data_IF_562391707636
#
_entry.id   IF_562391707636
#
_cell.length_a   1.000
_cell.length_b   1.000
_cell.length_c   1.000
_cell.angle_alpha   90.00
_cell.angle_beta   90.00
_cell.angle_gamma   90.00
#
_symmetry.space_group_name_H-M   'P 1'
#
loop_
_entity.id
_entity.type
_entity.pdbx_description
1 polymer ?
#
# COMPACT_ATOMS: atom_id res chain seq x y z
N UNK A 1 -18.55 -22.24 16.08
CA UNK A 1 -19.30 -20.48 15.93
C UNK A 1 -19.36 -20.76 14.07
N UNK A 2 -20.95 -21.05 14.29
CA UNK A 2 -21.78 -20.84 12.83
C UNK A 2 -22.09 -19.70 11.66
N UNK A 3 -21.29 -19.03 11.12
CA UNK A 3 -20.92 -18.32 10.21
C UNK A 3 -22.62 -17.96 9.67
N UNK A 4 -22.60 -16.18 10.13
CA UNK A 4 -23.97 -16.29 9.26
C UNK A 4 -23.49 -16.18 7.96
N UNK A 5 -24.55 -15.84 6.99
CA UNK A 5 -24.94 -16.01 5.10
C UNK A 5 -23.51 -15.58 4.78
N UNK A 6 -23.58 -13.50 5.03
CA UNK A 6 -22.69 -13.53 4.81
C UNK A 6 -21.19 -13.54 4.87
N UNK A 7 -20.78 -14.57 6.70
CA UNK A 7 -19.31 -14.46 6.44
C UNK A 7 -19.14 -15.87 5.73
N UNK A 8 -20.23 -16.75 4.98
CA UNK A 8 -19.93 -17.88 3.94
C UNK A 8 -19.39 -17.26 3.16
N UNK A 9 -19.52 -16.26 2.62
CA UNK A 9 -19.35 -15.75 0.98
C UNK A 9 -17.84 -14.94 1.12
N UNK A 10 -17.57 -14.43 1.79
CA UNK A 10 -15.86 -14.54 2.18
C UNK A 10 -15.21 -16.02 2.19
N UNK A 11 -15.32 -17.00 2.82
CA UNK A 11 -15.01 -17.69 3.32
C UNK A 11 -14.94 -18.95 2.13
N UNK A 12 -16.03 -18.95 1.44
CA UNK A 12 -16.03 -19.73 0.04
C UNK A 12 -15.13 -18.99 -1.15
N UNK A 13 -15.55 -17.36 -1.20
CA UNK A 13 -14.49 -16.88 -1.76
C UNK A 13 -13.01 -17.29 -1.75
N UNK A 14 -12.38 -17.28 -0.61
CA UNK A 14 -11.01 -17.53 -0.05
C UNK A 14 -10.60 -18.83 -0.43
N UNK A 15 -11.37 -19.79 -0.14
CA UNK A 15 -11.32 -21.46 -0.68
C UNK A 15 -11.54 -21.75 -1.58
N UNK A 16 -12.28 -21.09 -2.80
CA UNK A 16 -12.27 -21.11 -4.57
C UNK A 16 -11.25 -20.60 -4.79
N UNK A 17 -10.46 -19.23 -4.63
CA UNK A 17 -9.50 -18.92 -5.32
C UNK A 17 -8.11 -19.13 -4.58
N UNK A 18 -8.25 -19.50 -3.20
CA UNK A 18 -6.67 -19.92 -2.58
C UNK A 18 -6.65 -21.02 -1.98
N UNK A 19 -7.20 -22.49 -2.10
CA UNK A 19 -7.19 -23.10 -1.48
C UNK A 19 -6.22 -23.83 -0.66
N UNK A 20 -4.94 -23.18 -0.34
CA UNK A 20 -3.72 -23.50 -0.25
C UNK A 20 -4.11 -22.76 0.98
N UNK A 21 -4.25 -21.56 1.29
CA UNK A 21 -3.89 -20.38 1.53
C UNK A 21 -4.84 -19.97 2.53
N UNK A 22 -6.30 -20.31 2.22
CA UNK A 22 -7.97 -19.88 2.54
C UNK A 22 -7.71 -19.95 4.54
N UNK A 23 -7.14 -21.78 4.90
CA UNK A 23 -6.99 -21.68 6.07
C UNK A 23 -6.34 -20.69 7.25
N UNK A 24 -5.22 -20.40 6.10
CA UNK A 24 -4.10 -19.29 6.88
C UNK A 24 -4.94 -18.08 7.39
N UNK A 25 -5.57 -17.51 6.22
CA UNK A 25 -6.10 -16.61 6.31
C UNK A 25 -6.98 -16.10 7.02
N UNK A 26 -7.91 -17.38 6.68
CA UNK A 26 -9.25 -17.25 8.21
C UNK A 26 -8.87 -17.26 9.24
N UNK A 27 -8.07 -18.03 10.06
CA UNK A 27 -7.65 -18.50 11.09
C UNK A 27 -6.06 -17.47 11.48
N UNK A 28 -5.62 -16.63 10.67
CA UNK A 28 -4.82 -15.84 10.90
C UNK A 28 -5.24 -14.95 12.14
N UNK A 29 -4.68 -14.66 13.09
CA UNK A 29 -4.42 -13.68 14.23
C UNK A 29 -3.25 -12.71 14.07
N UNK A 30 -4.22 -11.01 14.40
CA UNK A 30 -3.18 -10.20 14.23
C UNK A 30 -1.76 -10.83 15.70
N UNK A 31 -0.46 -10.84 15.44
CA UNK A 31 0.27 -11.81 16.30
C UNK A 31 0.12 -11.31 17.74
N UNK A 32 -0.76 -11.75 18.46
CA UNK A 32 -0.76 -11.48 20.09
C UNK A 32 -0.52 -10.27 20.64
N UNK A 33 -1.11 -9.44 19.68
CA UNK A 33 -0.56 -7.72 20.12
C UNK A 33 0.25 -7.21 19.59
N UNK A 34 1.25 -7.18 18.73
CA UNK A 34 2.31 -6.89 18.45
C UNK A 34 2.02 -5.57 17.14
N UNK A 35 2.48 -4.34 17.40
CA UNK A 35 2.09 -3.55 16.52
C UNK A 35 3.31 -3.05 15.48
N UNK A 36 3.14 -2.81 13.91
CA UNK A 36 4.22 -2.63 13.52
C UNK A 36 4.43 -1.22 13.30
N UNK A 37 5.16 -0.90 13.37
CA UNK A 37 5.76 0.77 13.23
C UNK A 37 6.62 0.69 11.94
N UNK A 38 6.89 2.47 11.76
CA UNK A 38 7.89 2.75 10.79
C UNK A 38 8.93 3.64 11.77
N UNK A 39 10.10 3.57 11.89
CA UNK A 39 10.92 4.53 12.15
C UNK A 39 11.15 5.81 11.32
N UNK A 40 11.34 6.94 12.34
CA UNK A 40 11.64 8.22 10.95
C UNK A 40 12.82 8.44 11.01
N UNK A 41 13.60 8.13 9.66
CA UNK A 41 15.16 8.18 9.81
C UNK A 41 15.77 10.01 10.06
N UNK A 42 14.62 10.68 10.06
CA UNK A 42 15.51 12.19 10.43
C UNK A 42 15.22 12.20 11.63
N UNK A 43 15.03 11.26 12.32
CA UNK A 43 15.12 11.15 13.84
C UNK A 43 15.62 10.09 14.45
N UNK A 44 15.70 8.65 13.95
CA UNK A 44 16.02 7.70 14.61
C UNK A 44 16.05 6.68 13.78
N UNK A 45 17.15 5.67 13.43
CA UNK A 45 16.88 4.23 12.83
C UNK A 45 15.99 3.58 13.89
N UNK A 46 15.78 2.53 12.97
CA UNK A 46 15.05 1.53 13.71
C UNK A 46 15.58 0.64 14.67
N UNK A 47 16.95 0.87 14.76
CA UNK A 47 17.98 0.16 16.14
C UNK A 47 18.01 1.15 17.41
N UNK A 48 17.97 2.55 17.23
CA UNK A 48 17.82 3.18 17.98
C UNK A 48 16.82 3.60 18.63
N UNK A 49 15.52 3.49 17.42
CA UNK A 49 14.34 3.45 18.06
C UNK A 49 13.71 2.24 18.85
N UNK A 50 14.12 0.58 18.69
CA UNK A 50 13.86 -0.06 19.63
C UNK A 50 14.43 -0.07 20.78
N UNK A 51 15.61 0.38 21.21
CA UNK A 51 16.55 1.20 22.45
C UNK A 51 15.66 2.06 23.02
N UNK A 52 15.16 2.93 22.32
CA UNK A 52 14.25 4.04 23.04
C UNK A 52 12.95 3.48 23.25
N UNK A 53 11.98 2.86 22.78
CA UNK A 53 11.12 1.77 23.36
C UNK A 53 11.37 1.02 24.39
N UNK A 54 12.46 0.51 24.18
CA UNK A 54 13.12 -0.65 25.43
C UNK A 54 12.89 0.68 26.64
N UNK A 55 13.44 0.96 26.36
CA UNK A 55 13.65 2.40 27.25
C UNK A 55 12.44 2.75 28.37
N UNK A 56 11.43 3.15 27.59
CA UNK A 56 10.21 3.35 27.97
C UNK A 56 9.42 2.56 28.86
N UNK A 57 9.93 0.92 28.81
CA UNK A 57 9.28 -0.17 29.25
C UNK A 57 8.32 -0.79 28.16
N UNK A 58 8.64 0.07 26.96
CA UNK A 58 7.61 -0.97 25.95
C UNK A 58 8.33 -2.50 25.82
N UNK A 59 7.05 -3.54 25.58
CA UNK A 59 7.36 -4.83 25.86
C UNK A 59 7.87 -5.57 24.56
N UNK A 60 8.59 -6.79 23.88
CA UNK A 60 8.67 -7.55 22.88
C UNK A 60 8.89 -6.68 21.55
N UNK A 61 10.14 -5.55 22.07
CA UNK A 61 10.98 -4.12 20.67
C UNK A 61 11.52 -5.25 20.29
N UNK A 62 11.70 -5.12 18.90
CA UNK A 62 12.40 -6.20 17.83
C UNK A 62 12.25 -5.29 16.77
N UNK A 63 13.32 -5.15 15.75
CA UNK A 63 13.02 -4.45 14.49
C UNK A 63 12.56 -5.43 13.58
N UNK A 64 12.05 -5.29 12.59
CA UNK A 64 10.47 -5.89 11.93
C UNK A 64 11.57 -6.38 10.61
N UNK A 65 10.76 -7.28 9.76
CA UNK A 65 11.57 -7.61 8.05
C UNK A 65 11.60 -6.85 7.42
N UNK A 66 11.19 -6.07 7.46
CA UNK A 66 11.15 -5.08 6.41
C UNK A 66 12.18 -3.45 6.98
N UNK A 67 12.98 -3.15 5.84
CA UNK A 67 14.12 -2.10 6.46
C UNK A 67 13.11 -1.10 7.19
N UNK A 68 14.12 -0.72 8.41
CA UNK A 68 12.84 0.61 8.97
C UNK A 68 12.06 0.56 9.80
N UNK A 69 11.61 -0.76 9.81
CA UNK A 69 10.54 -1.15 10.58
C UNK A 69 10.82 -2.02 12.20
N UNK A 70 9.49 -1.32 12.81
CA UNK A 70 9.90 -1.97 14.28
C UNK A 70 8.57 -2.63 14.75
N UNK A 71 8.60 -3.73 15.26
CA UNK A 71 7.62 -4.60 16.14
C UNK A 71 7.88 -4.18 17.71
N UNK A 72 6.72 -3.99 18.19
CA UNK A 72 6.60 -3.62 19.47
C UNK A 72 5.02 -4.03 20.50
N UNK A 73 5.57 -4.74 21.80
CA UNK A 73 3.95 -4.76 22.06
C UNK A 73 3.89 -3.57 22.91
N UNK A 74 2.43 -2.72 22.99
CA UNK A 74 2.20 -1.45 23.39
C UNK A 74 0.98 -1.96 24.55
N UNK A 75 1.05 -1.32 25.68
CA UNK A 75 0.03 -1.32 26.38
C UNK A 75 -0.86 -0.02 26.51
N UNK A 76 -2.32 0.20 26.02
CA UNK A 76 -2.75 1.02 25.55
C UNK A 76 -2.20 1.32 23.10
N UNK A 77 -2.63 2.55 23.47
CA UNK A 77 -2.26 3.17 22.37
C UNK A 77 -0.83 3.44 21.72
N UNK A 78 -0.16 3.13 20.31
CA UNK A 78 0.88 3.39 20.33
C UNK A 78 0.96 4.90 20.43
N UNK A 79 -0.35 5.48 19.51
CA UNK A 79 -0.45 6.44 19.36
C UNK A 79 0.05 7.96 20.86
N UNK A 80 -0.74 7.28 21.91
CA UNK A 80 -0.70 7.92 23.05
C UNK A 80 1.39 7.87 23.60
N UNK A 81 2.24 7.00 23.12
CA UNK A 81 3.38 8.15 23.50
C UNK A 81 4.19 8.72 23.27
N UNK A 82 4.88 9.44 24.24
CA UNK A 82 5.60 10.60 23.78
C UNK A 82 6.68 10.74 22.57
N UNK A 83 7.37 9.13 22.49
CA UNK A 83 8.04 9.37 20.52
C UNK A 83 7.05 9.50 19.81
N UNK A 84 5.90 9.09 19.72
CA UNK A 84 5.00 8.86 18.83
C UNK A 84 4.28 10.44 18.46
N UNK A 85 4.44 11.36 19.70
CA UNK A 85 3.90 13.09 19.56
C UNK A 85 4.97 13.41 18.93
N UNK A 86 6.31 12.91 19.58
CA UNK A 86 7.70 14.19 18.94
C UNK A 86 7.92 13.48 17.82
N UNK A 87 6.85 12.38 17.10
CA UNK A 87 7.13 11.94 15.36
C UNK A 87 8.43 11.00 15.05
N UNK A 88 8.52 10.28 16.38
CA UNK A 88 10.08 8.74 16.16
C UNK A 88 9.78 7.82 15.49
N UNK A 89 8.29 7.64 15.17
CA UNK A 89 7.54 6.50 14.02
C UNK A 89 6.16 7.18 13.84
N UNK A 90 5.68 6.09 12.62
CA UNK A 90 4.39 6.11 12.69
C UNK A 90 3.99 4.76 12.75
N UNK A 91 2.77 4.74 13.01
CA UNK A 91 2.02 3.05 12.45
C UNK A 91 1.39 2.80 11.58
N UNK A 92 2.34 1.97 10.86
CA UNK A 92 2.25 0.94 9.65
C UNK A 92 2.37 -0.19 9.56
N UNK A 93 1.50 -1.00 9.39
CA UNK A 93 2.17 -2.84 9.17
C UNK A 93 3.00 -2.84 7.45
N UNK A 94 3.54 -3.92 7.98
CA UNK A 94 5.01 -4.35 7.00
C UNK A 94 4.47 -4.17 5.65
N UNK A 95 3.06 -5.24 5.10
CA UNK A 95 2.79 -5.22 3.71
C UNK A 95 2.56 -3.58 3.54
N UNK A 96 2.24 -2.76 3.89
CA UNK A 96 1.98 -0.88 3.33
C UNK A 96 3.08 -0.66 3.09
N UNK A 97 4.30 -1.28 4.08
CA UNK A 97 5.66 -0.47 4.44
C UNK A 97 6.17 -0.81 2.83
N UNK A 98 6.20 -2.38 2.50
CA UNK A 98 6.62 -2.73 1.52
C UNK A 98 5.98 -2.26 -0.04
N UNK A 99 5.10 -2.20 0.22
CA UNK A 99 4.41 -1.25 -1.35
C UNK A 99 4.54 0.46 -1.41
N UNK A 100 4.61 0.95 -0.75
CA UNK A 100 5.56 1.93 -0.58
C UNK A 100 7.12 1.95 -1.01
N UNK A 101 7.61 1.37 -0.28
CA UNK A 101 9.39 1.29 -0.93
C UNK A 101 9.22 0.59 -2.00
N UNK A 102 8.02 -0.33 -2.62
CA UNK A 102 8.44 -0.53 -4.36
C UNK A 102 8.40 0.52 -5.51
N UNK A 103 7.61 1.76 -4.62
CA UNK A 103 7.99 3.34 -5.20
C UNK A 103 9.58 3.34 -6.37
N UNK A 104 10.62 3.15 -5.06
CA UNK A 104 11.77 3.67 -4.83
C UNK A 104 11.74 4.72 -4.91
N UNK A 105 11.32 5.90 -4.52
CA UNK A 105 11.06 7.36 -4.67
C UNK A 105 12.75 8.01 -4.05
N UNK A 106 12.91 9.15 -4.71
CA UNK A 106 14.38 9.22 -4.53
C UNK A 106 14.71 10.67 -4.13
N UNK A 107 15.35 11.11 -3.56
CA UNK A 107 15.69 12.76 -3.58
C UNK A 107 15.66 13.47 -4.21
N UNK A 108 15.02 14.60 -4.75
CA UNK A 108 15.09 15.40 -5.79
C UNK A 108 13.90 15.48 -6.49
N UNK A 109 13.18 14.05 -6.89
CA UNK A 109 12.24 13.86 -7.43
C UNK A 109 10.62 14.39 -7.68
N UNK A 110 9.95 14.74 -7.95
CA UNK A 110 8.56 14.79 -8.36
C UNK A 110 7.64 13.39 -8.08
N UNK A 111 6.68 13.18 -7.09
CA UNK A 111 6.50 12.05 -6.83
C UNK A 111 4.85 12.70 -6.11
N UNK A 112 3.94 12.06 -6.65
CA UNK A 112 2.62 11.13 -6.61
C UNK A 112 2.63 10.46 -5.66
N UNK A 113 1.10 10.36 -4.33
CA UNK A 113 0.86 9.42 -3.87
C UNK A 113 -0.97 10.03 -3.77
N UNK A 114 -1.75 9.16 -5.05
CA UNK A 114 -2.84 9.96 -5.35
C UNK A 114 -3.97 9.13 -4.32
N UNK A 115 -4.05 8.32 -3.62
CA UNK A 115 -4.63 7.61 -2.37
C UNK A 115 -4.24 7.60 -1.26
N UNK A 116 -3.53 8.70 -0.78
CA UNK A 116 -2.71 8.61 0.32
C UNK A 116 -3.64 8.39 1.62
N UNK A 117 -4.83 9.21 2.11
CA UNK A 117 -4.95 8.75 3.70
C UNK A 117 -5.56 7.66 4.01
N UNK A 118 -4.57 7.26 5.60
CA UNK A 118 -4.65 8.22 6.66
C UNK A 118 -3.10 8.90 6.37
N UNK A 119 -2.37 8.24 5.42
CA UNK A 119 -1.07 8.97 5.42
C UNK A 119 0.78 8.13 5.54
N UNK A 120 0.15 7.38 5.81
CA UNK A 120 1.67 6.39 6.27
C UNK A 120 2.21 5.83 5.20
N UNK A 121 1.98 6.07 3.58
CA UNK A 121 2.94 5.40 2.73
C UNK A 121 3.61 6.64 2.50
N UNK A 122 2.58 7.84 2.35
CA UNK A 122 3.22 9.44 2.24
C UNK A 122 4.46 9.72 3.13
N UNK A 123 4.37 9.47 4.26
CA UNK A 123 5.06 9.70 5.47
C UNK A 123 6.21 8.81 4.73
N UNK A 124 6.66 7.58 4.70
CA UNK A 124 7.58 6.52 3.88
C UNK A 124 8.48 7.38 2.82
N UNK A 125 7.52 7.84 1.77
CA UNK A 125 7.72 8.39 0.60
C UNK A 125 8.44 9.56 0.62
N UNK A 126 8.03 10.60 1.55
CA UNK A 126 8.66 11.59 1.93
C UNK A 126 10.43 11.06 3.21
N UNK A 127 10.29 10.15 3.77
CA UNK A 127 11.27 9.60 4.54
C UNK A 127 12.24 9.32 3.75
N UNK A 128 12.27 8.52 2.54
CA UNK A 128 13.20 8.04 1.36
C UNK A 128 13.42 9.18 0.49
N UNK A 129 12.89 9.87 0.32
CA UNK A 129 13.10 11.17 -0.28
C UNK A 129 14.18 12.34 0.36
N UNK A 130 14.55 12.22 1.40
CA UNK A 130 15.06 12.86 2.77
C UNK A 130 14.64 13.59 2.68
N UNK A 131 13.37 13.89 2.91
CA UNK A 131 12.70 15.23 2.82
C UNK A 131 12.92 16.75 2.05
N UNK A 132 13.59 16.20 0.55
CA UNK A 132 14.36 16.91 -0.76
C UNK A 132 12.91 16.24 -1.32
N UNK A 133 13.09 17.42 -2.67
CA UNK A 133 11.63 17.09 -4.23
C UNK A 133 10.61 17.34 -3.89
N UNK A 134 9.41 17.34 -3.88
CA UNK A 134 7.75 17.58 -4.15
C UNK A 134 7.02 16.32 -3.55
N UNK A 135 6.99 15.34 -2.58
CA UNK A 135 5.57 14.50 -2.51
C UNK A 135 4.27 15.33 -2.98
N UNK A 136 3.10 15.34 -3.90
CA UNK A 136 2.12 15.42 -3.57
C UNK A 136 0.86 14.16 -3.53
N UNK A 137 0.65 14.63 -1.76
CA UNK A 137 -0.27 13.46 -1.48
C UNK A 137 -1.99 13.91 -1.57
N UNK A 138 -2.47 12.84 -1.77
CA UNK A 138 -3.91 13.43 -2.58
C UNK A 138 -4.57 12.32 -1.93
N UNK A 139 -5.79 12.63 -1.31
CA UNK A 139 -7.06 11.84 -1.07
C UNK A 139 -8.55 12.83 -1.33
N UNK A 140 -9.74 12.10 -2.14
CA UNK A 140 -10.86 12.77 -2.49
C UNK A 140 -11.63 13.31 -1.42
N UNK A 141 -11.36 13.40 -0.21
CA UNK A 141 -11.91 13.79 0.81
C UNK A 141 -11.14 14.87 2.28
N UNK A 142 -11.52 15.72 2.08
CA UNK A 142 -10.63 16.89 2.64
C UNK A 142 -10.24 16.51 4.32
N UNK A 143 -12.03 15.91 4.77
CA UNK A 143 -11.09 15.58 6.29
C UNK A 143 -10.34 14.18 6.26
N UNK A 144 -9.78 13.83 5.54
CA UNK A 144 -8.70 12.52 5.41
C UNK A 144 -7.35 13.30 4.87
N UNK A 145 -7.30 14.16 3.82
CA UNK A 145 -6.61 14.84 3.92
C UNK A 145 -5.92 15.75 5.15
N UNK A 146 -6.88 16.48 5.62
CA UNK A 146 -6.71 16.69 7.27
C UNK A 146 -5.72 15.61 8.34
N UNK A 147 -5.81 14.47 8.20
CA UNK A 147 -4.76 13.60 8.45
C UNK A 147 -3.59 13.32 8.27
N UNK A 148 -3.37 13.33 6.66
CA UNK A 148 -2.14 13.19 6.13
C UNK A 148 -1.35 14.84 6.93
N UNK A 149 -1.84 15.88 6.59
CA UNK A 149 -1.47 17.26 7.19
C UNK A 149 -1.02 17.51 8.51
N UNK A 150 -2.01 16.26 9.32
CA UNK A 150 -1.70 16.27 11.13
C UNK A 150 -0.24 15.57 11.01
N UNK A 151 -0.09 14.32 10.53
CA UNK A 151 0.83 13.43 10.75
C UNK A 151 2.38 13.71 9.36
N UNK A 152 2.13 14.52 8.50
CA UNK A 152 3.05 15.22 7.90
C UNK A 152 4.23 16.12 8.77
N UNK A 153 3.08 17.21 9.74
CA UNK A 153 3.66 18.37 10.78
C UNK A 153 4.30 17.43 11.42
N UNK A 154 3.44 16.73 12.46
CA UNK A 154 4.17 15.76 13.42
C UNK A 154 5.27 14.75 13.11
N UNK A 155 5.78 14.38 12.07
CA UNK A 155 6.78 13.88 11.51
C UNK A 155 7.86 15.04 11.23
N UNK A 156 7.85 16.20 10.82
CA UNK A 156 8.36 17.30 10.39
C UNK A 156 9.57 16.95 8.95
N UNK A 157 8.15 16.55 8.30
CA UNK A 157 8.46 16.41 6.72
C UNK A 157 8.31 17.86 6.16
N UNK A 158 9.10 18.71 5.32
CA UNK A 158 8.78 19.84 4.53
C UNK A 158 8.63 19.81 3.11
N UNK A 159 8.79 18.35 2.71
CA UNK A 159 8.34 18.59 1.52
C UNK A 159 7.55 18.00 0.52
N UNK A 160 6.19 17.60 1.84
CA UNK A 160 5.11 17.48 1.05
C UNK A 160 4.13 18.17 0.80
N UNK A 161 2.95 18.42 0.01
CA UNK A 161 2.12 19.08 -0.38
C UNK A 161 0.88 18.00 -0.51
N UNK A 162 -0.25 18.44 0.26
CA UNK A 162 -1.33 17.67 0.58
C UNK A 162 -2.70 18.17 -0.52
N UNK A 163 -3.76 17.69 -1.06
CA UNK A 163 -4.13 18.16 -2.23
C UNK A 163 -5.30 17.05 -2.00
N UNK A 164 -6.74 17.97 -1.65
CA UNK A 164 -8.08 17.29 -2.29
C UNK A 164 -8.15 16.91 -3.20
N UNK A 165 -8.46 15.70 -3.28
CA UNK A 165 -8.26 15.31 -5.31
C UNK A 165 -8.81 14.34 -5.20
N UNK A 166 -10.03 14.61 -6.57
CA UNK A 166 -10.38 12.97 -7.04
C UNK A 166 -9.19 12.35 -8.41
N UNK A 167 -8.64 11.34 -8.03
CA UNK A 167 -8.08 10.64 -8.55
C UNK A 167 -8.38 10.02 -9.79
N UNK A 168 -9.99 10.12 -9.82
CA UNK A 168 -10.46 9.59 -11.17
C UNK A 168 -10.32 10.43 -12.37
N UNK A 169 -9.75 11.50 -11.99
CA UNK A 169 -10.36 12.59 -13.25
C UNK A 169 -8.55 13.52 -12.99
N UNK A 170 -8.15 13.77 -14.00
CA UNK A 170 -7.03 14.27 -14.16
C UNK A 170 -7.05 16.17 -13.46
N UNK A 171 -6.59 16.13 -12.90
CA UNK A 171 -5.96 17.49 -12.10
C UNK A 171 -5.36 18.51 -12.84
N UNK A 172 -5.58 19.49 -13.64
CA UNK A 172 -4.10 20.47 -13.91
C UNK A 172 -3.34 21.14 -13.37
N UNK A 173 -3.54 21.41 -11.86
CA UNK A 173 -2.95 21.38 -10.86
C UNK A 173 -2.09 20.09 -9.66
N UNK A 174 -1.70 19.15 -10.50
CA UNK A 174 -1.07 18.02 -10.29
C UNK A 174 0.55 18.40 -11.79
N UNK A 175 1.95 17.83 -11.20
CA UNK A 175 2.50 18.21 -11.96
C UNK A 175 2.54 16.43 -13.11
N UNK A 176 3.34 16.33 -14.10
CA UNK A 176 4.11 15.10 -14.34
C UNK A 176 4.91 14.74 -13.24
N UNK A 177 4.51 13.68 -12.74
CA UNK A 177 5.54 12.89 -12.08
C UNK A 177 6.61 11.43 -12.33
N UNK A 178 8.12 11.61 -11.81
CA UNK A 178 8.57 10.48 -11.70
C UNK A 178 8.62 9.60 -11.31
N UNK A 179 7.60 9.39 -10.12
CA UNK A 179 7.41 8.48 -9.08
C UNK A 179 5.35 8.49 -9.08
N UNK A 180 4.65 7.60 -9.24
CA UNK A 180 3.47 7.26 -8.77
C UNK A 180 3.04 5.96 -7.85
N UNK A 181 2.84 6.43 -6.60
CA UNK A 181 1.60 5.52 -6.22
C UNK A 181 0.34 5.19 -6.04
N UNK A 182 -0.53 3.86 -6.83
CA UNK A 182 -1.84 4.50 -6.67
C UNK A 182 -2.65 3.10 -5.37
N UNK A 183 -2.45 3.18 -4.21
CA UNK A 183 -2.77 2.38 -2.52
C UNK A 183 -4.15 2.52 -3.36
N UNK A 184 -5.04 1.72 -4.00
CA UNK A 184 -6.38 2.37 -4.50
C UNK A 184 -7.27 2.18 -3.40
N UNK A 185 -8.44 2.50 -3.35
CA UNK A 185 -9.68 1.75 -2.81
C UNK A 185 -10.52 0.34 -3.10
N UNK A 186 -10.24 -0.32 -2.10
CA UNK A 186 -10.18 -1.79 -2.26
C UNK A 186 -11.56 -2.33 -1.56
N UNK A 187 -11.49 -3.34 -2.01
CA UNK A 187 -12.69 -4.31 -1.10
C UNK A 187 -12.21 -4.94 0.63
N UNK A 188 -10.99 -4.78 0.72
CA UNK A 188 -9.91 -4.95 1.89
C UNK A 188 -10.41 -6.28 2.56
N UNK A 189 -10.03 -7.35 1.29
CA UNK A 189 -10.46 -8.95 2.07
C UNK A 189 -9.49 -8.87 2.48
N UNK A 190 -7.74 -8.69 2.35
CA UNK A 190 -6.57 -8.78 3.00
C UNK A 190 -6.43 -8.01 4.03
N UNK A 191 -7.53 -6.79 5.08
CA UNK A 191 -7.13 -6.51 6.45
C UNK A 191 -8.08 -7.63 7.50
N UNK A 192 -8.13 -8.71 7.34
CA UNK A 192 -9.29 -9.78 7.98
C UNK A 192 -8.80 -9.59 9.46
N UNK A 193 -7.48 -9.82 9.50
CA UNK A 193 -7.08 -9.99 10.92
C UNK A 193 -7.31 -8.64 11.72
N UNK A 194 -6.91 -7.43 10.96
CA UNK A 194 -7.58 -5.93 11.21
C UNK A 194 -8.71 -5.91 11.96
N UNK A 195 -9.60 -6.18 10.70
CA UNK A 195 -11.21 -5.61 11.22
C UNK A 195 -12.00 -6.92 10.65
N UNK A 196 -12.15 -7.59 11.87
CA UNK A 196 -12.32 -8.77 11.82
C UNK A 196 -14.41 -9.05 11.56
N UNK A 197 -14.42 -7.60 11.45
CA UNK A 197 -16.06 -7.62 10.81
C UNK A 197 -16.42 -7.33 9.51
N UNK A 198 -15.46 -7.97 8.48
CA UNK A 198 -15.07 -7.96 7.22
C UNK A 198 -15.21 -10.00 6.71
N UNK A 199 -14.84 -10.17 7.64
CA UNK A 199 -15.44 -12.22 7.35
C UNK A 199 -17.29 -11.87 7.82
N UNK A 200 -17.91 -11.38 8.16
CA UNK A 200 -19.44 -10.97 7.64
C UNK A 200 -19.75 -10.31 6.34
N UNK A 201 -18.43 -9.77 5.88
CA UNK A 201 -19.47 -9.04 4.73
C UNK A 201 -19.28 -9.65 3.53
N UNK A 202 -20.63 -9.04 3.37
CA UNK A 202 -21.56 -9.42 1.92
C UNK A 202 -20.80 -9.18 0.87
N UNK A 203 -20.38 -10.25 -0.64
CA UNK A 203 -19.83 -9.61 -1.87
C UNK A 203 -20.75 -9.51 -3.05
N UNK A 204 -20.59 -7.88 -2.42
CA UNK A 204 -22.02 -7.64 -3.46
C UNK A 204 -21.16 -7.56 -4.83
N UNK A 205 -22.27 -7.58 -6.36
CA UNK A 205 -21.23 -7.44 -7.81
C UNK A 205 -21.70 -6.10 -7.95
N UNK A 206 -22.60 -5.80 -7.35
CA UNK A 206 -22.84 -4.21 -7.89
C UNK A 206 -21.82 -3.15 -7.12
N UNK A 207 -21.32 -3.37 -6.24
CA UNK A 207 -20.48 -2.54 -5.61
C UNK A 207 -18.30 -3.33 -5.61
N UNK A 208 -18.83 -4.19 -6.04
CA UNK A 208 -17.20 -4.80 -6.79
C UNK A 208 -16.74 -3.99 -8.19
N UNK A 209 -18.31 -3.91 -9.00
CA UNK A 209 -18.50 -3.31 -10.37
C UNK A 209 -17.67 -1.38 -10.07
N UNK A 210 -18.44 -1.37 -9.29
CA UNK A 210 -17.69 0.15 -9.02
C UNK A 210 -16.21 0.28 -8.18
N UNK A 211 -15.71 -0.76 -7.60
CA UNK A 211 -14.53 -0.69 -7.20
C UNK A 211 -13.58 -0.54 -8.59
N UNK A 212 -14.16 -1.67 -9.30
CA UNK A 212 -13.04 -1.58 -10.53
C UNK A 212 -13.38 -0.66 -11.45
N UNK A 213 -14.31 -0.13 -11.59
CA UNK A 213 -14.44 1.22 -12.34
C UNK A 213 -13.45 2.58 -11.74
N UNK A 214 -13.30 2.58 -10.55
CA UNK A 214 -12.53 3.72 -9.55
C UNK A 214 -11.27 3.09 -9.96
N UNK A 215 -10.85 2.06 -9.84
CA UNK A 215 -9.29 1.66 -9.98
C UNK A 215 -9.27 2.18 -11.24
N UNK A 216 -9.57 1.35 -12.18
CA UNK A 216 -9.37 1.79 -13.95
C UNK A 216 -8.62 2.99 -13.95
N UNK A 217 -10.11 3.70 -13.73
CA UNK A 217 -9.87 5.84 -13.59
C UNK A 217 -8.90 6.00 -12.91
N UNK A 218 -8.76 5.46 -11.61
CA UNK A 218 -7.23 6.25 -11.05
C UNK A 218 -5.32 5.46 -11.84
N UNK A 219 -6.15 4.58 -12.65
CA UNK A 219 -4.32 3.87 -13.01
C UNK A 219 -4.96 4.96 -14.50
N UNK A 220 -5.48 5.04 -15.13
CA UNK A 220 -5.29 5.87 -16.26
C UNK A 220 -5.46 7.25 -16.19
N UNK A 221 -5.50 7.68 -14.97
CA UNK A 221 -5.31 9.24 -14.68
C UNK A 221 -3.85 9.23 -13.86
N UNK A 222 -3.50 8.38 -13.77
CA UNK A 222 -2.11 8.16 -12.99
C UNK A 222 -1.16 7.57 -14.33
N UNK A 223 -1.73 6.63 -15.10
CA UNK A 223 -0.62 6.88 -16.54
C UNK A 223 -0.48 8.05 -17.20
N UNK A 224 -1.63 8.98 -17.00
CA UNK A 224 -1.36 10.50 -17.96
C UNK A 224 -0.18 11.53 -17.27
N UNK A 225 -0.32 11.10 -15.55
CA UNK A 225 0.29 12.13 -14.71
C UNK A 225 1.71 11.46 -14.69
N UNK A 226 2.19 10.20 -15.13
CA UNK A 226 3.88 9.55 -15.08
C UNK A 226 4.60 10.67 -16.76
N UNK A 227 5.45 10.79 -15.68
CA UNK A 227 7.06 10.96 -17.18
C UNK A 227 7.34 9.55 -17.63
N UNK A 228 7.44 9.79 -19.18
CA UNK A 228 8.67 8.58 -20.05
C UNK A 228 9.62 8.05 -18.93
N UNK A 229 9.50 7.06 -19.05
CA UNK A 229 10.62 6.26 -18.45
C UNK A 229 10.15 6.41 -16.73
N UNK A 230 9.13 7.04 -16.29
CA UNK A 230 8.64 6.86 -14.91
C UNK A 230 8.20 5.56 -14.15
N UNK A 231 7.85 5.11 -12.98
CA UNK A 231 7.55 4.09 -12.31
C UNK A 231 6.25 4.63 -11.99
N UNK A 232 5.15 3.46 -11.78
CA UNK A 232 3.96 3.48 -11.33
C UNK A 232 3.74 2.62 -10.58
N UNK A 233 3.43 2.71 -9.25
CA UNK A 233 3.10 1.32 -8.43
C UNK A 233 1.70 1.73 -7.93
N UNK A 234 1.14 0.26 -8.43
CA UNK A 234 -0.32 0.11 -8.23
C UNK A 234 -0.24 -1.33 -6.45
N UNK A 235 -1.24 -0.93 -5.94
CA UNK A 235 -1.42 -1.36 -4.85
C UNK A 235 -3.17 -1.58 -3.96
N UNK A 236 -3.18 -2.83 -3.80
CA UNK A 236 -4.57 -3.54 -2.75
C UNK A 236 -3.67 -3.80 -1.66
N UNK A 237 -5.08 -3.48 -0.79
CA UNK A 237 -5.33 -4.59 0.47
C UNK A 237 -6.07 -5.34 0.65
N UNK A 238 -6.20 -6.24 -0.45
CA UNK A 238 -7.38 -7.48 -1.29
C UNK A 238 -6.74 -8.37 -1.53
N UNK A 239 -7.33 -9.63 -1.56
CA UNK A 239 -7.11 -10.66 -2.57
C UNK A 239 -7.99 -10.82 -3.60
N UNK A 240 -8.65 -10.80 -4.04
CA UNK A 240 -9.70 -10.36 -4.76
C UNK A 240 -9.13 -10.48 -6.35
N UNK A 241 -9.04 -11.37 -7.19
CA UNK A 241 -8.12 -11.23 -8.30
C UNK A 241 -8.36 -10.36 -9.28
N UNK A 242 -9.79 -9.95 -9.23
CA UNK A 242 -10.59 -9.30 -10.03
C UNK A 242 -10.17 -7.26 -10.06
N UNK A 243 -9.51 -7.26 -8.55
CA UNK A 243 -9.39 -5.91 -8.30
C UNK A 243 -7.84 -5.80 -8.54
N UNK A 244 -6.91 -7.01 -8.65
CA UNK A 244 -5.86 -7.20 -8.65
C UNK A 244 -5.02 -7.62 -10.34
N UNK A 245 -4.85 -8.58 -10.49
CA UNK A 245 -4.58 -9.30 -11.55
C UNK A 245 -5.65 -8.86 -12.57
N UNK A 246 -7.25 -8.74 -12.81
CA UNK A 246 -7.95 -8.17 -13.72
C UNK A 246 -7.59 -6.44 -13.97
N UNK A 247 -7.62 -5.69 -13.00
CA UNK A 247 -7.60 -4.24 -12.95
C UNK A 247 -6.04 -4.24 -13.95
N UNK A 248 -4.76 -5.06 -13.60
CA UNK A 248 -3.38 -4.92 -14.26
C UNK A 248 -3.88 -5.27 -15.79
N UNK A 249 -4.32 -6.46 -15.60
CA UNK A 249 -4.55 -7.07 -16.88
C UNK A 249 -5.03 -6.08 -18.33
N UNK A 250 -6.40 -5.49 -17.88
CA UNK A 250 -6.85 -4.15 -18.85
C UNK A 250 -6.17 -3.42 -18.85
N UNK A 251 -5.56 -2.43 -17.72
CA UNK A 251 -4.79 -1.47 -18.08
C UNK A 251 -3.79 -1.72 -19.18
N UNK A 252 -3.21 -2.86 -19.34
CA UNK A 252 -1.99 -2.71 -20.10
C UNK A 252 -2.46 -3.18 -21.31
N UNK A 253 -3.85 -3.44 -21.80
CA UNK A 253 -4.29 -4.16 -22.53
C UNK A 253 -4.25 -2.47 -23.33
N UNK A 254 -4.98 -2.03 -22.62
CA UNK A 254 -5.20 -0.06 -23.03
C UNK A 254 -3.89 0.60 -22.74
N UNK A 255 -3.19 0.33 -22.24
CA UNK A 255 -1.49 1.18 -21.97
C UNK A 255 -0.23 0.38 -22.75
N UNK A 256 0.19 0.05 -23.85
CA UNK A 256 0.94 -0.60 -24.19
C UNK A 256 2.10 -0.34 -24.09
N UNK A 257 2.65 1.13 -23.82
CA UNK A 257 3.76 1.30 -23.27
C UNK A 257 4.69 1.50 -22.07
N UNK A 258 3.35 0.79 -21.18
CA UNK A 258 3.48 0.33 -19.76
C UNK A 258 3.98 -1.16 -19.86
N UNK A 259 4.99 -1.43 -19.26
CA UNK A 259 5.42 -3.05 -18.87
C UNK A 259 5.20 -3.73 -17.59
N UNK A 260 5.18 -4.41 -16.87
CA UNK A 260 5.71 -5.18 -15.48
C UNK A 260 6.95 -4.99 -14.98
N UNK A 261 7.59 -4.26 -14.49
CA UNK A 261 8.92 -4.79 -13.56
C UNK A 261 8.71 -5.44 -12.61
N UNK A 262 9.64 -6.76 -12.40
CA UNK A 262 9.89 -7.38 -11.64
C UNK A 262 10.50 -6.94 -10.24
N UNK A 263 10.10 -7.26 -9.11
CA UNK A 263 10.42 -7.04 -7.84
C UNK A 263 10.36 -7.93 -7.13
N UNK A 264 11.73 -8.63 -6.25
CA UNK A 264 11.52 -9.71 -5.63
C UNK A 264 12.08 -9.76 -4.53
N UNK A 265 11.37 -10.25 -3.47
CA UNK A 265 11.59 -10.36 -1.83
C UNK A 265 11.10 -12.01 -1.32
N UNK A 266 11.85 -12.27 -0.41
CA UNK A 266 11.46 -13.81 0.37
C UNK A 266 10.29 -14.10 0.53
N UNK A 267 9.21 -12.98 0.91
CA UNK A 267 8.02 -13.09 1.44
C UNK A 267 7.18 -12.67 0.38
N UNK A 268 7.19 -13.10 -1.15
CA UNK A 268 6.52 -12.37 -2.49
C UNK A 268 6.01 -13.78 -2.37
N UNK A 269 5.35 -13.86 -2.88
CA UNK A 269 4.03 -14.85 -3.92
C UNK A 269 3.70 -13.85 -5.19
N UNK A 270 4.18 -14.75 -5.90
CA UNK A 270 3.87 -13.93 -7.57
C UNK A 270 2.66 -14.20 -7.83
N UNK A 271 2.14 -13.01 -8.54
CA UNK A 271 0.53 -12.87 -9.12
C UNK A 271 0.36 -14.49 -10.25
N UNK A 272 -0.89 -14.33 -9.88
CA UNK A 272 -1.41 -15.41 -10.41
C UNK A 272 -2.65 -15.37 -11.90
N UNK A 273 -1.66 -15.60 -13.37
CA UNK A 273 -2.92 -15.55 -14.18
C UNK A 273 -3.79 -15.99 -14.25
N UNK A 274 -3.71 -17.51 -13.57
CA UNK A 274 -4.43 -18.68 -14.28
C UNK A 274 -6.09 -18.38 -13.21
N UNK A 275 -6.01 -17.27 -12.92
CA UNK A 275 -7.10 -16.86 -11.88
C UNK A 275 -8.29 -15.69 -12.08
N UNK A 276 -7.78 -15.09 -13.60
CA UNK A 276 -8.53 -14.28 -13.89
C UNK A 276 -8.66 -15.19 -16.15
N UNK A 277 -9.99 -14.20 -16.07
CA UNK A 277 -10.49 -14.46 -17.76
C UNK A 277 -8.98 -13.44 -18.76
N UNK A 278 -8.65 -14.28 -19.58
CA UNK A 278 -7.93 -13.72 -20.56
C UNK A 278 -6.71 -13.10 -19.95
N UNK A 279 -5.63 -12.86 -19.25
CA UNK A 279 -4.44 -12.20 -18.67
C UNK A 279 -3.39 -12.27 -19.84
N UNK A 280 -3.15 -10.99 -19.47
CA UNK A 280 -1.92 -10.41 -20.33
C UNK A 280 -0.67 -11.28 -20.00
N UNK A 281 0.71 -11.70 -21.32
CA UNK A 281 1.87 -11.94 -20.34
C UNK A 281 2.48 -10.90 -19.10
N UNK A 282 3.38 -11.76 -18.11
CA UNK A 282 4.10 -11.30 -17.36
C UNK A 282 3.16 -11.03 -16.18
N UNK A 283 2.01 -10.96 -15.72
CA UNK A 283 1.26 -11.12 -14.37
C UNK A 283 2.18 -11.78 -13.51
N UNK A 284 2.91 -12.81 -13.74
CA UNK A 284 3.71 -13.56 -12.87
C UNK A 284 4.97 -12.57 -12.15
N UNK A 285 5.08 -11.46 -12.44
CA UNK A 285 6.04 -10.63 -11.69
C UNK A 285 5.34 -9.37 -10.73
N UNK A 286 4.04 -9.34 -10.77
CA UNK A 286 3.13 -8.59 -9.75
C UNK A 286 3.82 -9.79 -8.54
N UNK A 287 3.20 -9.26 -7.36
CA UNK A 287 2.98 -10.04 -6.22
C UNK A 287 1.92 -9.86 -4.95
N UNK A 288 1.90 -11.23 -3.85
CA UNK A 288 0.95 -11.04 -3.43
C UNK A 288 2.08 -10.87 -1.82
N UNK A 289 1.42 -10.29 -0.72
CA UNK A 289 1.83 -10.52 0.49
C UNK A 289 0.86 -10.97 1.47
N UNK A 290 1.27 -12.48 2.24
CA UNK A 290 0.03 -13.08 3.11
C UNK A 290 0.03 -12.67 4.10
N UNK A 291 -0.94 -12.55 4.83
CA UNK A 291 -0.93 -12.00 6.60
C UNK A 291 0.40 -12.91 7.40
N UNK A 292 -0.22 -13.98 6.81
CA UNK A 292 0.46 -14.79 8.09
C UNK A 292 1.87 -15.29 7.84
N UNK A 293 2.32 -15.07 7.01
CA UNK A 293 3.56 -14.84 6.60
C UNK A 293 4.67 -14.02 6.77
N UNK A 294 3.66 -12.49 6.53
CA UNK A 294 4.68 -10.82 6.59
C UNK A 294 4.33 -10.10 8.32
N UNK A 295 3.64 -11.22 9.28
CA UNK A 295 3.04 -10.78 10.36
C UNK A 295 2.23 -9.20 10.35
N UNK A 296 0.88 -9.69 9.27
CA UNK A 296 0.20 -8.17 9.22
C UNK A 296 -0.97 -8.23 8.56
N UNK A 297 -0.96 -7.55 7.34
CA UNK A 297 -1.97 -7.21 6.48
C UNK A 297 -1.54 -8.36 5.05
N UNK A 298 -2.73 -8.82 4.54
CA UNK A 298 -2.12 -9.34 3.07
C UNK A 298 -2.78 -7.89 2.09
N UNK A 299 -1.17 -7.47 1.15
CA UNK A 299 -1.69 -7.02 0.00
C UNK A 299 -1.11 -7.37 -1.32
N UNK A 300 -1.03 -7.04 -2.29
CA UNK A 300 -0.96 -7.03 -3.57
C UNK A 300 -0.48 -5.87 -3.94
N UNK A 301 0.58 -6.11 -5.01
CA UNK A 301 1.44 -5.34 -5.41
C UNK A 301 1.49 -5.14 -7.13
N UNK A 302 1.35 -4.26 -7.88
CA UNK A 302 2.25 -4.35 -9.75
C UNK A 302 3.02 -3.13 -9.45
N UNK A 303 4.61 -3.34 -9.75
CA UNK A 303 5.55 -2.00 -10.08
C UNK A 303 5.24 -2.06 -11.84
N UNK A 304 5.00 -1.07 -12.09
CA UNK A 304 4.87 -0.70 -13.62
C UNK A 304 5.67 0.33 -14.17
N UNK A 305 6.52 0.23 -15.48
CA UNK A 305 7.16 1.00 -15.94
C UNK A 305 6.55 1.68 -17.34
N UNK A 306 6.71 3.14 -17.31
CA UNK A 306 6.52 3.35 -18.53
C UNK A 306 7.69 3.59 -19.98
N UNK A 307 7.01 3.44 -20.82
CA UNK A 307 8.58 3.23 -21.83
C UNK A 307 9.01 4.42 -21.55
N UNK A 308 10.73 5.02 -21.63
CA UNK A 308 11.14 6.16 -22.15
C UNK A 308 11.15 6.91 -23.50
N UNK A 309 11.46 7.84 -23.15
CA UNK A 309 11.59 8.80 -24.83
C UNK A 309 12.50 7.60 -25.63
N UNK A 310 12.06 7.46 -27.00
CA UNK A 310 12.73 6.89 -27.77
C UNK A 310 14.32 8.09 -28.03
N UNK A 311 15.43 7.60 -27.99
CA UNK A 311 16.39 9.45 -28.20
C UNK A 311 16.19 9.39 -29.87
N UNK A 312 15.55 10.23 -30.19
CA UNK A 312 15.27 10.99 -31.82
C UNK A 312 16.38 10.17 -32.23
N UNK A 313 16.03 9.56 -33.44
CA UNK A 313 16.53 9.53 -34.33
C UNK A 313 16.86 10.68 -35.48
N UNK A 314 17.46 11.83 -34.63
CA UNK A 314 17.67 12.74 -35.64
C UNK A 314 19.42 12.87 -36.81
#
# INVERSE_FOLDING_TARGET
MVLGSAGRDVAEFLHKNYPDEARNILTYKADGGLTSLRANPLKADAAALCEKLTALGVREVRQGVVPGSVLARFEGSPADKELFRQGYYHVEGQASQLAALCVEAKPGETVLDLCAAPGGKTLLLAEEMQNTGTLYSCDAAENRVQLIRTAVDRMGLTNVKTLCNDATRVNPALPQADRILTDVPCSGLGILAKKPDLRYKTLDPARQAELLATQAAILDTAAGLLKPGGRLVYSTCTFSPQENEGVISAFLKSHPDFEIERVDAPWFSPGRPDWIEHPVPGLEKTFRLWPHRLLGEGHYCAVLRKAGDEPGTG
#
